data_IF_712978712967
#
_entry.id   IF_712978712967
#
_cell.length_a   1.000
_cell.length_b   1.000
_cell.length_c   1.000
_cell.angle_alpha   90.00
_cell.angle_beta   90.00
_cell.angle_gamma   90.00
#
_symmetry.space_group_name_H-M   'P 1'
#
loop_
_entity.id
_entity.type
_entity.pdbx_description
1 polymer ?
#
# COMPACT_ATOMS: atom_id res chain seq x y z
N UNK A 1 26.48 6.55 15.76
CA UNK A 1 25.48 5.24 15.07
C UNK A 1 26.06 5.43 13.73
N UNK A 2 26.61 4.65 12.83
CA UNK A 2 26.38 4.74 11.54
C UNK A 2 25.63 3.62 11.21
N UNK A 3 24.83 4.51 9.67
CA UNK A 3 24.46 3.14 8.83
C UNK A 3 22.75 2.86 9.53
N UNK A 4 22.06 3.57 9.88
CA UNK A 4 20.83 3.33 11.08
C UNK A 4 19.94 4.20 9.42
N UNK A 5 18.63 3.51 8.93
CA UNK A 5 17.89 3.91 8.33
C UNK A 5 16.53 4.32 9.29
N UNK A 6 16.16 5.62 9.44
CA UNK A 6 15.07 5.80 9.84
C UNK A 6 13.55 6.42 8.72
N UNK A 7 12.39 5.47 8.68
CA UNK A 7 11.42 5.44 8.45
C UNK A 7 10.46 6.11 9.12
N UNK A 8 9.76 7.31 8.65
CA UNK A 8 8.73 7.88 9.25
C UNK A 8 7.53 8.01 8.02
N UNK A 9 6.15 7.45 8.17
CA UNK A 9 5.24 7.05 7.41
C UNK A 9 4.44 8.31 8.05
N UNK A 10 4.06 8.91 9.00
CA UNK A 10 3.81 9.70 9.01
C UNK A 10 4.44 10.68 10.60
N UNK A 11 5.15 11.53 9.38
CA UNK A 11 5.94 12.62 10.22
C UNK A 11 5.54 13.61 10.86
N UNK A 12 3.65 13.99 11.06
CA UNK A 12 3.27 14.88 11.84
C UNK A 12 2.78 14.02 13.32
N UNK A 13 3.71 12.69 13.12
CA UNK A 13 3.73 12.21 14.58
C UNK A 13 4.65 12.43 15.21
N UNK A 14 5.60 13.01 14.15
CA UNK A 14 6.95 12.87 15.18
C UNK A 14 7.25 14.53 15.78
N UNK A 15 7.42 13.93 17.46
CA UNK A 15 7.65 15.30 18.13
C UNK A 15 8.94 15.02 19.23
N UNK A 16 9.65 16.16 19.54
CA UNK A 16 10.77 15.91 20.58
C UNK A 16 11.79 15.57 19.91
N UNK A 17 12.15 15.87 18.28
CA UNK A 17 13.14 16.06 17.39
C UNK A 17 14.59 16.75 18.69
N UNK A 18 15.93 15.87 18.52
CA UNK A 18 17.19 16.96 19.23
C UNK A 18 18.33 15.78 18.28
N UNK A 19 18.58 17.10 17.54
CA UNK A 19 20.32 16.71 16.87
C UNK A 19 21.70 16.85 17.77
N UNK A 20 22.39 15.94 17.26
CA UNK A 20 23.89 16.03 18.04
C UNK A 20 24.48 16.67 16.91
N UNK A 21 25.64 17.40 17.22
CA UNK A 21 26.65 18.27 16.59
C UNK A 21 27.19 17.03 15.29
N UNK A 22 27.43 15.63 15.59
CA UNK A 22 27.87 15.16 14.56
C UNK A 22 27.36 14.42 13.93
N UNK A 23 25.93 14.48 14.16
CA UNK A 23 24.76 13.74 13.25
C UNK A 23 25.08 14.33 11.32
N UNK A 24 25.21 13.67 10.61
CA UNK A 24 25.21 13.65 9.11
C UNK A 24 23.77 12.61 8.79
N UNK A 25 23.02 13.56 8.27
CA UNK A 25 21.56 13.13 7.46
C UNK A 25 21.67 13.05 6.13
N UNK A 26 21.05 12.28 5.28
CA UNK A 26 20.83 11.98 3.83
C UNK A 26 18.85 11.81 3.95
N UNK A 27 18.57 12.30 3.33
CA UNK A 27 17.09 11.93 3.72
C UNK A 27 16.42 12.07 2.09
N UNK A 28 15.06 11.53 1.95
CA UNK A 28 14.48 11.99 0.62
C UNK A 28 12.78 12.17 1.43
N UNK A 29 12.22 12.40 0.56
CA UNK A 29 10.85 12.50 1.07
C UNK A 29 9.66 13.02 -0.33
N UNK A 30 8.90 12.13 0.18
CA UNK A 30 7.68 12.00 -1.44
C UNK A 30 6.52 12.23 -0.98
N UNK A 31 5.56 12.75 -1.75
CA UNK A 31 4.00 12.46 -1.70
C UNK A 31 3.31 11.14 -0.81
N UNK A 32 2.69 11.09 0.15
CA UNK A 32 2.50 9.67 0.42
C UNK A 32 1.73 8.78 -0.57
N UNK A 33 0.49 9.31 -1.25
CA UNK A 33 0.03 8.92 -1.77
C UNK A 33 0.84 8.62 -3.50
N UNK A 34 1.67 9.38 -3.93
CA UNK A 34 2.19 8.63 -5.03
C UNK A 34 2.95 7.32 -4.63
N UNK A 35 4.02 7.42 -3.40
CA UNK A 35 4.70 6.40 -3.51
C UNK A 35 3.69 5.14 -2.89
N UNK A 36 2.37 5.46 -2.32
CA UNK A 36 1.85 4.55 -2.06
C UNK A 36 1.24 3.81 -3.72
N UNK A 37 0.67 4.47 -4.17
CA UNK A 37 0.11 4.36 -5.81
C UNK A 37 1.24 3.42 -6.67
N UNK A 38 2.89 3.46 -6.05
CA UNK A 38 3.80 3.05 -6.46
C UNK A 38 4.04 1.31 -6.78
N UNK A 39 3.33 0.92 -5.13
CA UNK A 39 3.53 -0.41 -4.90
C UNK A 39 2.61 -1.16 -4.95
N UNK A 40 2.93 -2.05 -5.87
CA UNK A 40 1.73 -3.67 -5.56
C UNK A 40 1.07 -3.88 -5.02
N UNK A 41 -0.10 -4.60 -5.22
CA UNK A 41 -0.68 -4.78 -4.14
C UNK A 41 -0.59 -6.06 -2.81
N UNK A 42 0.75 -6.03 -3.25
CA UNK A 42 1.82 -7.22 -2.63
C UNK A 42 1.66 -6.28 -0.67
N UNK A 43 1.30 -7.64 0.51
CA UNK A 43 1.33 -6.98 1.62
C UNK A 43 2.02 -6.40 2.67
N UNK A 44 3.61 -6.55 1.84
CA UNK A 44 4.76 -5.84 2.59
C UNK A 44 4.83 -4.69 3.04
N UNK A 45 4.05 -3.16 2.36
CA UNK A 45 4.21 -2.11 2.49
C UNK A 45 3.26 -2.04 4.19
N UNK A 46 2.17 -3.20 4.76
CA UNK A 46 1.66 -2.89 5.36
C UNK A 46 2.12 -3.70 6.93
N UNK A 47 2.89 -4.83 6.54
CA UNK A 47 3.53 -5.33 7.53
C UNK A 47 5.19 -4.90 7.66
N UNK A 48 5.82 -4.06 6.98
CA UNK A 48 7.11 -2.78 7.52
C UNK A 48 6.30 -2.10 7.79
N UNK A 49 5.09 -0.88 7.69
CA UNK A 49 4.84 -0.21 8.42
C UNK A 49 4.12 -0.26 9.63
N UNK A 50 3.73 -1.41 10.04
CA UNK A 50 3.57 -1.68 11.64
C UNK A 50 4.82 -1.99 12.39
N UNK A 51 5.64 -2.75 11.73
CA UNK A 51 7.72 -2.66 12.76
C UNK A 51 7.57 -1.58 12.54
N UNK A 52 7.71 -0.86 11.99
CA UNK A 52 8.38 0.52 11.53
C UNK A 52 7.73 1.43 12.57
N UNK A 53 6.60 1.82 12.70
CA UNK A 53 5.55 2.33 13.93
C UNK A 53 6.03 2.18 15.27
N UNK A 54 6.23 0.66 15.53
CA UNK A 54 6.84 0.12 17.11
C UNK A 54 8.42 0.44 16.86
N UNK A 55 9.06 0.50 16.16
CA UNK A 55 10.55 1.00 15.87
C UNK A 55 10.98 1.46 14.64
N UNK A 56 11.31 2.39 14.33
CA UNK A 56 11.28 2.90 13.36
C UNK A 56 12.72 3.12 12.29
N UNK A 57 13.80 2.64 13.30
CA UNK A 57 14.97 1.86 12.83
C UNK A 57 15.28 0.89 12.41
N UNK A 58 15.66 0.81 10.80
CA UNK A 58 16.66 -0.24 10.22
C UNK A 58 17.71 -0.15 10.67
N UNK A 59 18.89 -0.91 11.09
CA UNK A 59 19.67 -0.82 11.30
C UNK A 59 20.88 -1.68 10.13
N UNK A 60 21.37 -0.84 8.93
CA UNK A 60 21.69 -1.30 7.39
C UNK A 60 23.19 -2.37 7.94
N UNK A 61 23.34 -3.19 7.04
CA UNK A 61 25.08 -3.32 6.73
C UNK A 61 25.77 -1.94 5.55
N UNK A 62 26.65 -2.32 5.93
CA UNK A 62 27.67 -1.53 4.44
C UNK A 62 27.07 -1.33 3.58
N UNK A 63 26.62 -2.59 3.03
CA UNK A 63 26.22 -2.88 1.52
C UNK A 63 24.93 -2.09 1.63
N UNK A 64 24.03 -2.52 2.31
CA UNK A 64 22.71 -2.03 1.79
C UNK A 64 22.49 -0.62 2.06
N UNK A 65 23.26 -0.04 3.06
CA UNK A 65 23.54 1.65 3.03
C UNK A 65 24.32 2.47 2.01
N UNK A 66 25.20 1.78 1.37
CA UNK A 66 25.64 2.10 0.05
C UNK A 66 24.43 2.02 -1.27
N UNK A 67 23.73 1.13 -1.05
CA UNK A 67 22.78 0.80 -2.03
C UNK A 67 22.45 2.05 -2.14
N UNK A 68 21.24 2.29 -0.90
CA UNK A 68 20.55 3.58 -0.71
C UNK A 68 20.69 4.81 -0.71
N UNK A 69 22.38 4.98 -0.39
CA UNK A 69 23.09 6.22 -0.45
C UNK A 69 22.74 6.34 -2.36
N UNK A 70 23.48 5.13 -3.10
CA UNK A 70 23.11 5.42 -4.33
C UNK A 70 21.19 5.43 -4.92
N UNK A 71 20.67 4.86 -4.50
CA UNK A 71 19.63 5.63 -5.20
C UNK A 71 18.85 6.77 -4.45
N UNK A 72 18.82 7.48 -3.26
CA UNK A 72 19.17 8.63 -2.81
C UNK A 72 19.57 9.60 -3.91
N UNK A 73 20.77 9.43 -4.28
CA UNK A 73 21.47 10.27 -5.25
C UNK A 73 21.24 9.82 -7.18
N UNK A 74 20.54 8.69 -7.01
CA UNK A 74 19.56 9.28 -8.55
C UNK A 74 18.43 9.41 -8.61
N UNK A 75 17.86 10.03 -7.82
CA UNK A 75 16.80 10.59 -7.22
C UNK A 75 16.90 11.53 -7.55
N UNK A 76 17.79 12.48 -6.55
CA UNK A 76 18.63 13.87 -6.66
C UNK A 76 18.46 14.31 -7.65
N UNK A 77 19.68 13.89 -8.44
CA UNK A 77 20.13 13.58 -10.11
C UNK A 77 18.87 13.42 -10.91
N UNK A 78 18.14 13.24 -10.45
CA UNK A 78 17.00 13.43 -11.64
C UNK A 78 16.27 14.12 -11.23
N UNK A 79 15.68 14.76 -10.31
CA UNK A 79 15.04 15.49 -9.66
C UNK A 79 14.43 16.98 -10.57
N UNK A 80 15.50 17.04 -11.66
CA UNK A 80 14.98 18.64 -12.26
C UNK A 80 14.73 18.20 -13.59
N UNK A 81 14.94 16.81 -14.30
CA UNK A 81 14.63 16.61 -15.48
C UNK A 81 12.95 16.72 -15.28
N UNK A 82 12.32 17.51 -14.98
CA UNK A 82 10.53 17.62 -14.71
C UNK A 82 10.67 17.69 -16.34
N UNK A 83 10.85 18.69 -17.47
CA UNK A 83 10.87 18.60 -18.65
C UNK A 83 11.06 17.12 -19.56
N UNK A 84 11.33 16.50 -19.09
CA UNK A 84 10.83 14.60 -19.47
C UNK A 84 9.82 13.78 -19.81
N UNK A 85 9.12 13.85 -20.83
CA UNK A 85 7.86 13.13 -21.23
C UNK A 85 7.61 12.15 -20.10
N UNK A 86 8.37 10.96 -19.91
CA UNK A 86 7.96 10.16 -18.86
C UNK A 86 8.76 10.48 -17.41
N UNK A 87 8.91 11.39 -17.18
CA UNK A 87 9.41 12.02 -15.83
C UNK A 87 8.36 11.39 -14.45
N UNK A 88 7.44 11.58 -14.74
CA UNK A 88 7.00 10.82 -13.17
C UNK A 88 7.03 9.22 -13.41
N UNK A 89 6.76 8.51 -14.56
CA UNK A 89 7.06 7.13 -14.64
C UNK A 89 8.71 6.31 -14.04
N UNK A 90 9.44 7.43 -14.58
CA UNK A 90 10.97 7.59 -14.14
C UNK A 90 11.28 7.31 -12.62
N UNK A 91 11.03 8.71 -12.01
CA UNK A 91 10.70 8.91 -10.89
C UNK A 91 10.23 7.72 -10.02
N UNK A 92 8.82 7.25 -10.34
CA UNK A 92 8.38 6.36 -10.08
C UNK A 92 9.25 4.88 -9.74
N UNK A 93 9.89 4.92 -10.98
CA UNK A 93 10.51 3.25 -11.05
C UNK A 93 11.85 3.50 -10.20
N UNK A 94 12.38 4.37 -9.61
CA UNK A 94 13.37 5.37 -8.74
C UNK A 94 12.77 4.73 -7.64
N UNK A 95 12.05 5.42 -7.23
CA UNK A 95 11.16 5.37 -6.17
C UNK A 95 10.59 4.19 -5.68
N UNK A 96 10.45 3.35 -6.51
CA UNK A 96 9.76 2.20 -6.32
C UNK A 96 11.19 0.71 -6.07
N UNK A 97 11.95 0.69 -6.82
CA UNK A 97 13.75 0.50 -6.51
C UNK A 97 13.46 0.46 -5.10
N UNK A 98 13.97 1.51 -4.47
CA UNK A 98 14.50 2.37 -3.32
C UNK A 98 13.41 1.41 -2.31
N UNK A 99 12.36 1.44 -2.47
CA UNK A 99 11.09 0.97 -1.75
C UNK A 99 11.44 -0.40 -1.60
N UNK A 100 12.14 -1.35 -2.68
CA UNK A 100 11.92 -3.13 -2.19
C UNK A 100 13.18 -2.99 -1.44
N UNK A 101 14.64 -1.92 -1.76
CA UNK A 101 15.87 -2.30 -0.92
C UNK A 101 15.19 -2.28 0.50
N UNK A 102 15.01 -1.04 0.71
CA UNK A 102 13.88 -0.77 2.58
C UNK A 102 13.54 -1.67 2.80
N UNK A 103 12.30 -2.75 1.91
CA UNK A 103 11.63 -3.72 2.38
C UNK A 103 12.34 -4.89 2.46
N UNK A 104 13.51 -5.15 2.12
CA UNK A 104 14.62 -6.37 1.94
C UNK A 104 15.23 -6.39 3.09
N UNK A 105 15.95 -5.01 3.40
CA UNK A 105 16.87 -4.32 5.04
C UNK A 105 15.57 -4.90 5.79
N UNK A 106 14.22 -4.74 5.96
CA UNK A 106 13.31 -4.77 6.61
C UNK A 106 12.89 -6.16 7.00
N UNK A 107 12.80 -6.98 6.00
CA UNK A 107 12.80 -7.96 6.04
C UNK A 107 13.75 -9.11 6.84
N UNK A 108 15.23 -8.39 6.31
CA UNK A 108 16.32 -9.57 7.24
C UNK A 108 15.80 -9.65 8.65
N UNK A 109 15.65 -8.25 9.18
CA UNK A 109 15.18 -7.80 10.60
C UNK A 109 14.45 -8.54 11.55
N UNK A 110 12.94 -8.66 10.73
CA UNK A 110 12.09 -9.37 11.29
C UNK A 110 11.78 -11.09 10.97
N UNK A 111 12.81 -11.13 10.50
CA UNK A 111 12.99 -12.97 10.41
C UNK A 111 14.55 -13.13 11.99
N UNK A 112 14.56 -12.58 12.53
CA UNK A 112 15.58 -12.12 14.18
C UNK A 112 14.44 -11.75 15.18
N UNK A 113 13.34 -10.87 15.31
CA UNK A 113 12.91 -10.74 16.15
C UNK A 113 11.14 -10.91 16.33
N UNK A 114 11.36 -12.20 16.71
CA UNK A 114 9.44 -12.77 17.54
C UNK A 114 9.32 -11.58 18.73
N UNK A 115 8.58 -10.85 17.99
CA UNK A 115 7.73 -10.48 19.13
C UNK A 115 6.34 -9.80 18.27
N UNK A 116 4.99 -10.61 18.59
CA UNK A 116 4.22 -10.42 18.13
C UNK A 116 2.77 -9.61 18.93
N UNK A 117 3.02 -8.13 18.52
CA UNK A 117 2.00 -7.63 19.15
C UNK A 117 0.40 -7.86 18.43
N UNK A 118 -0.43 -7.89 19.38
CA UNK A 118 -1.66 -7.93 18.95
C UNK A 118 -2.19 -7.12 18.05
N UNK A 119 -1.79 -5.87 18.23
CA UNK A 119 -2.22 -5.18 16.86
C UNK A 119 -1.48 -5.44 15.26
N UNK A 120 -0.27 -6.23 15.40
CA UNK A 120 0.38 -6.41 14.37
C UNK A 120 -0.63 -7.68 13.44
N UNK A 121 -0.42 -8.73 14.60
CA UNK A 121 -1.19 -10.28 14.28
C UNK A 121 -2.85 -9.52 13.32
N UNK A 122 -3.52 -8.45 13.67
CA UNK A 122 -4.78 -8.36 13.42
C UNK A 122 -4.94 -7.86 12.02
N UNK A 123 -3.82 -6.72 11.66
CA UNK A 123 -3.76 -6.76 10.41
C UNK A 123 -2.93 -7.42 9.40
N UNK A 124 -2.14 -7.85 9.81
CA UNK A 124 -1.67 -9.45 9.10
C UNK A 124 -2.48 -10.26 8.57
N UNK A 125 -3.76 -10.70 9.84
CA UNK A 125 -4.63 -11.72 9.15
C UNK A 125 -5.70 -10.92 8.17
N UNK A 126 -5.94 -9.29 8.72
CA UNK A 126 -6.78 -8.43 7.58
C UNK A 126 -6.48 -8.78 5.96
N UNK A 127 -4.74 -8.67 6.03
CA UNK A 127 -4.15 -8.92 4.60
C UNK A 127 -4.31 -10.37 4.05
N UNK A 128 -4.07 -11.16 4.98
CA UNK A 128 -4.07 -12.16 4.61
C UNK A 128 -5.51 -12.62 3.85
N UNK A 129 -6.64 -12.10 4.58
CA UNK A 129 -7.91 -12.59 4.19
C UNK A 129 -8.30 -11.93 2.44
N UNK A 130 -7.42 -10.95 3.27
CA UNK A 130 -8.16 -9.47 1.57
C UNK A 130 -7.37 -10.17 0.34
N UNK A 131 -5.80 -10.71 0.58
CA UNK A 131 -4.90 -11.21 -0.48
C UNK A 131 -5.75 -13.13 -1.14
N UNK A 132 -6.82 -13.76 -0.21
CA UNK A 132 -7.69 -14.36 -0.85
C UNK A 132 -8.21 -14.59 -2.02
N UNK A 133 -8.73 -13.12 -2.36
CA UNK A 133 -9.80 -12.12 -3.12
C UNK A 133 -10.90 -12.34 -2.64
N UNK A 134 -11.45 -12.30 -1.31
CA UNK A 134 -12.30 -12.73 -0.82
C UNK A 134 -13.28 -11.39 -0.61
N UNK A 135 -12.83 -10.14 -1.22
CA UNK A 135 -13.50 -8.86 -1.25
C UNK A 135 -14.00 -8.68 -2.32
N UNK A 136 -13.77 -9.66 -3.34
CA UNK A 136 -14.71 -9.74 -4.57
C UNK A 136 -15.98 -9.85 -4.40
N UNK A 137 -16.50 -10.72 -3.18
CA UNK A 137 -17.78 -11.11 -2.48
C UNK A 137 -18.06 -10.15 -1.28
N UNK A 138 -17.10 -10.09 -0.50
CA UNK A 138 -17.41 -9.68 0.69
C UNK A 138 -17.08 -8.67 1.27
N UNK A 139 -17.50 -7.38 1.12
CA UNK A 139 -17.03 -6.15 1.18
C UNK A 139 -17.33 -5.23 2.42
N UNK A 140 -17.73 -5.78 3.33
CA UNK A 140 -18.19 -4.77 4.34
C UNK A 140 -17.03 -5.20 5.43
N UNK A 141 -17.06 -4.43 6.32
CA UNK A 141 -15.58 -3.83 7.65
C UNK A 141 -16.38 -5.73 8.53
N UNK A 142 -17.34 -5.57 8.61
CA UNK A 142 -18.39 -5.89 9.67
C UNK A 142 -18.00 -7.76 9.34
N UNK A 143 -17.47 -8.01 7.98
CA UNK A 143 -17.40 -9.77 7.81
C UNK A 143 -16.37 -9.83 8.20
N UNK A 144 -14.79 -8.75 8.07
CA UNK A 144 -13.53 -9.23 8.22
C UNK A 144 -13.88 -9.19 9.84
N UNK A 145 -14.44 -8.40 10.70
CA UNK A 145 -14.01 -8.47 11.91
C UNK A 145 -14.89 -9.20 12.52
N UNK A 146 -16.11 -9.71 12.07
CA UNK A 146 -16.04 -11.22 12.68
C UNK A 146 -15.43 -12.23 12.54
N UNK A 147 -14.71 -11.90 11.21
CA UNK A 147 -13.40 -13.37 10.83
C UNK A 147 -12.11 -13.25 11.89
N UNK A 148 -11.77 -12.08 11.97
CA UNK A 148 -11.20 -11.52 13.31
C UNK A 148 -11.31 -11.75 14.86
N UNK A 149 -12.31 -11.94 15.28
CA UNK A 149 -13.03 -12.02 16.59
C UNK A 149 -12.83 -10.73 17.01
N UNK A 150 -12.90 -9.63 16.27
CA UNK A 150 -13.17 -8.18 17.21
C UNK A 150 -14.31 -7.83 16.62
N UNK A 151 -14.44 -6.53 17.32
CA UNK A 151 -15.97 -5.33 16.85
C UNK A 151 -15.35 -4.89 15.37
N UNK A 152 -16.51 -4.49 14.79
CA UNK A 152 -15.87 -3.46 13.77
C UNK A 152 -15.19 -2.26 13.99
N UNK A 153 -15.54 -1.64 14.87
CA UNK A 153 -15.24 -0.35 15.64
C UNK A 153 -13.77 -0.55 15.93
N UNK A 154 -13.36 -1.92 16.73
CA UNK A 154 -12.06 -1.68 17.11
C UNK A 154 -11.08 -2.48 16.01
N UNK A 155 -11.61 -3.14 14.88
CA UNK A 155 -10.49 -3.15 14.00
C UNK A 155 -10.82 -1.79 13.09
N UNK A 156 -11.40 -1.08 12.53
CA UNK A 156 -11.46 0.24 12.30
C UNK A 156 -10.25 1.18 12.62
N UNK A 157 -10.46 1.35 13.70
CA UNK A 157 -9.66 1.87 14.96
C UNK A 157 -7.97 1.76 14.47
N UNK A 158 -7.69 0.39 14.81
CA UNK A 158 -6.74 -0.38 14.86
C UNK A 158 -5.81 -0.37 13.88
N UNK A 159 -6.72 -0.52 12.32
CA UNK A 159 -6.00 -0.67 10.92
C UNK A 159 -5.66 0.92 11.05
N UNK A 160 -6.93 1.92 10.94
CA UNK A 160 -5.95 3.19 11.05
C UNK A 160 -5.13 3.53 12.12
N UNK A 161 -5.54 3.42 12.83
CA UNK A 161 -3.76 3.75 13.85
C UNK A 161 -2.81 2.98 13.18
N UNK A 162 -3.10 2.52 13.23
CA UNK A 162 -1.30 1.80 12.29
C UNK A 162 -1.01 1.70 11.24
N UNK A 163 -1.85 1.81 10.42
CA UNK A 163 -1.54 2.18 8.50
C UNK A 163 -2.31 3.44 8.00
N UNK A 164 -2.47 4.14 9.03
CA UNK A 164 -3.14 5.46 8.20
C UNK A 164 -4.16 5.75 7.88
N UNK A 165 -5.22 4.45 7.24
CA UNK A 165 -6.25 4.26 6.52
C UNK A 165 -7.06 3.32 6.66
N UNK A 166 -8.48 3.32 5.99
CA UNK A 166 -9.01 2.97 6.49
C UNK A 166 -9.44 1.11 5.97
N UNK A 167 -10.04 0.62 6.90
CA UNK A 167 -10.91 -0.95 6.61
C UNK A 167 -11.18 -0.92 5.19
N UNK A 168 -12.23 -0.03 4.71
CA UNK A 168 -12.59 0.33 3.53
C UNK A 168 -11.96 0.10 2.23
N UNK A 169 -10.90 0.89 2.76
CA UNK A 169 -9.49 1.69 1.47
C UNK A 169 -9.21 0.44 0.79
N UNK A 170 -8.67 -0.28 2.27
CA UNK A 170 -7.92 -2.14 1.66
C UNK A 170 -8.51 -2.87 0.80
N UNK A 171 -10.04 -3.16 1.34
CA UNK A 171 -11.06 -3.72 0.77
C UNK A 171 -11.28 -3.59 -1.01
N UNK A 172 -11.15 -1.84 -0.90
CA UNK A 172 -11.48 -1.46 -2.06
C UNK A 172 -10.04 -1.75 -3.09
N UNK A 173 -8.60 -1.60 -2.76
CA UNK A 173 -7.70 -1.69 -2.85
C UNK A 173 -7.38 -2.81 -3.16
N UNK A 174 -7.85 -4.39 -2.92
CA UNK A 174 -7.58 -5.61 -3.39
C UNK A 174 -8.88 -5.60 -4.10
N UNK A 175 -10.11 -5.35 -4.23
CA UNK A 175 -11.64 -5.26 -5.02
C UNK A 175 -11.36 -4.82 -6.39
N UNK A 176 -10.84 -3.35 -6.61
CA UNK A 176 -11.30 -2.73 -8.00
C UNK A 176 -9.86 -3.31 -9.03
N UNK A 177 -9.02 -4.12 -9.03
CA UNK A 177 -8.04 -4.70 -9.82
C UNK A 177 -9.03 -5.76 -10.09
N UNK A 178 -9.52 -7.01 -9.42
CA UNK A 178 -10.41 -7.74 -9.54
C UNK A 178 -11.50 -6.82 -10.81
N UNK A 179 -12.33 -5.89 -10.31
CA UNK A 179 -13.62 -5.64 -10.96
C UNK A 179 -12.92 -5.26 -12.27
N UNK A 180 -11.60 -4.52 -12.54
CA UNK A 180 -11.51 -4.09 -13.71
C UNK A 180 -10.91 -5.30 -14.45
N UNK A 181 -10.59 -6.74 -13.96
CA UNK A 181 -9.85 -7.85 -14.54
C UNK A 181 -11.39 -8.27 -15.15
N UNK A 182 -12.22 -8.37 -14.22
CA UNK A 182 -13.33 -9.16 -14.80
C UNK A 182 -14.38 -8.05 -15.67
N UNK A 183 -14.16 -6.55 -16.18
CA UNK A 183 -14.51 -5.69 -17.03
C UNK A 183 -13.85 -5.98 -18.08
N UNK A 184 -12.77 -6.42 -18.17
CA UNK A 184 -11.67 -6.46 -19.03
C UNK A 184 -11.90 -8.14 -20.35
N UNK A 185 -12.79 -9.15 -19.49
CA UNK A 185 -13.37 -10.03 -20.26
C UNK A 185 -14.44 -9.99 -20.72
N UNK A 186 -14.03 -9.83 -22.26
CA UNK A 186 -15.24 -9.52 -23.18
C UNK A 186 -16.65 -10.95 -22.62
N UNK A 187 -16.06 -11.77 -22.66
CA UNK A 187 -17.03 -13.14 -22.65
C UNK A 187 -18.04 -13.06 -21.46
N UNK A 188 -17.83 -12.02 -20.04
CA UNK A 188 -19.00 -11.76 -19.48
C UNK A 188 -19.73 -10.86 -19.35
N UNK A 189 -21.21 -10.91 -19.24
CA UNK A 189 -22.11 -9.71 -19.20
C UNK A 189 -21.96 -9.39 -18.00
N UNK A 190 -21.84 -7.65 -18.13
CA UNK A 190 -22.06 -6.86 -17.01
C UNK A 190 -23.26 -7.63 -15.59
N UNK A 191 -24.45 -8.46 -15.92
CA UNK A 191 -24.86 -9.56 -15.43
C UNK A 191 -24.44 -10.40 -14.56
N UNK A 192 -23.36 -11.10 -15.43
CA UNK A 192 -22.79 -12.30 -15.08
C UNK A 192 -21.45 -11.59 -13.91
N UNK A 193 -21.18 -10.27 -14.08
CA UNK A 193 -20.61 -9.97 -13.28
C UNK A 193 -20.75 -9.54 -11.83
N UNK A 194 -21.82 -8.76 -11.80
CA UNK A 194 -22.34 -8.55 -10.80
C UNK A 194 -22.95 -9.36 -9.95
N UNK A 195 -23.37 -10.69 -10.77
CA UNK A 195 -23.56 -11.92 -9.75
C UNK A 195 -22.06 -12.70 -9.12
N UNK A 196 -20.89 -12.87 -9.94
CA UNK A 196 -19.76 -13.21 -9.84
C UNK A 196 -19.24 -12.58 -8.38
N UNK A 197 -19.54 -10.91 -8.66
CA UNK A 197 -19.08 -9.97 -7.32
C UNK A 197 -19.97 -10.01 -6.44
N UNK A 198 -21.24 -10.78 -6.18
CA UNK A 198 -22.31 -11.20 -5.16
C UNK A 198 -22.68 -9.35 -5.12
N UNK A 199 -23.36 -9.00 -6.08
CA UNK A 199 -23.87 -7.67 -6.15
C UNK A 199 -25.52 -7.98 -5.56
N UNK A 200 -26.60 -7.63 -5.38
CA UNK A 200 -27.95 -7.91 -5.51
C UNK A 200 -28.70 -7.50 -6.10
N UNK A 201 -27.94 -6.44 -7.34
CA UNK A 201 -28.52 -6.13 -8.79
C UNK A 201 -27.50 -5.59 -9.61
N UNK A 202 -27.82 -5.58 -10.84
CA UNK A 202 -27.30 -4.95 -11.86
C UNK A 202 -27.26 -3.26 -11.58
N UNK A 203 -27.82 -2.67 -11.40
CA UNK A 203 -28.03 -1.05 -10.56
C UNK A 203 -27.03 -0.90 -9.46
N UNK A 204 -27.05 -1.67 -8.11
CA UNK A 204 -26.31 -1.28 -7.36
C UNK A 204 -24.94 -1.69 -7.89
N UNK A 205 -24.28 -2.84 -8.92
CA UNK A 205 -23.15 -2.85 -9.42
C UNK A 205 -22.52 -1.92 -10.31
N UNK A 206 -23.27 -1.18 -11.25
CA UNK A 206 -23.22 0.04 -11.96
C UNK A 206 -22.74 1.00 -11.07
N UNK A 207 -23.50 1.85 -9.48
CA UNK A 207 -23.07 2.37 -8.87
C UNK A 207 -21.57 2.24 -8.29
N UNK A 208 -21.59 1.07 -8.00
CA UNK A 208 -20.00 0.73 -7.41
C UNK A 208 -19.31 1.09 -8.55
N UNK A 209 -19.30 0.45 -9.62
CA UNK A 209 -18.59 0.54 -10.88
C UNK A 209 -18.04 2.53 -10.95
N UNK A 210 -19.28 3.08 -11.07
CA UNK A 210 -19.19 4.46 -11.53
C UNK A 210 -18.20 5.08 -10.00
N UNK A 211 -18.85 5.10 -8.96
CA UNK A 211 -18.44 5.29 -7.57
C UNK A 211 -16.20 4.85 -7.85
N UNK A 212 -16.00 3.89 -8.09
CA UNK A 212 -14.83 3.36 -8.53
C UNK A 212 -13.85 4.20 -9.35
N UNK A 213 -14.56 3.62 -10.72
CA UNK A 213 -13.77 3.80 -11.80
C UNK A 213 -13.82 5.42 -12.38
N UNK A 214 -15.15 5.96 -11.46
CA UNK A 214 -15.58 7.53 -12.57
C UNK A 214 -16.23 7.25 -13.58
N UNK A 215 -17.03 6.39 -14.35
CA UNK A 215 -17.64 5.74 -15.50
C UNK A 215 -18.29 4.76 -15.10
N UNK A 216 -19.53 4.70 -16.31
CA UNK A 216 -20.60 3.33 -15.93
C UNK A 216 -19.79 2.11 -16.76
N UNK A 217 -19.78 0.62 -15.98
CA UNK A 217 -19.03 -0.57 -16.36
C UNK A 217 -19.38 -0.44 -17.52
N UNK A 218 -20.56 -0.23 -18.28
CA UNK A 218 -20.35 -0.14 -20.22
C UNK A 218 -19.70 1.05 -20.62
N UNK A 219 -19.37 1.70 -20.54
CA UNK A 219 -18.32 3.03 -20.63
C UNK A 219 -16.77 2.49 -20.25
N UNK A 220 -16.61 2.02 -19.61
CA UNK A 220 -15.56 1.69 -19.29
C UNK A 220 -15.41 0.65 -19.92
N UNK A 221 -15.73 -0.25 -20.08
CA UNK A 221 -15.40 -1.10 -21.23
C UNK A 221 -15.38 -0.87 -22.73
N UNK A 222 -15.59 0.09 -22.65
CA UNK A 222 -15.62 1.00 -24.33
C UNK A 222 -14.56 1.73 -24.45
N UNK A 223 -13.59 1.95 -23.26
CA UNK A 223 -12.93 2.19 -23.10
C UNK A 223 -11.21 1.54 -23.25
N UNK A 224 -11.66 0.09 -23.18
CA UNK A 224 -10.62 -0.74 -22.67
C UNK A 224 -10.73 -1.26 -24.34
N UNK A 225 -11.11 -0.93 -25.52
CA UNK A 225 -11.11 -1.49 -26.82
C UNK A 225 -10.34 -0.43 -27.67
N UNK A 226 -9.08 -1.31 -28.15
CA UNK A 226 -8.67 -0.46 -29.07
C UNK A 226 -9.06 0.35 -30.38
N UNK A 227 -8.88 1.57 -30.51
CA UNK A 227 -9.22 2.37 -31.35
C UNK A 227 -8.96 2.35 -33.12
#
# INVERSE_FOLDING_TARGET
>A
MKNNLVVIPMPDRVCNLAAHADLQVEWFAADYKFLQNLLPSNNYSIGGSISLNQDPVIKLSDEQAQHLLDDFHRLRDRKDDSHLQFYRELMGSLCLTMMYDIFEAHAQRDATDTHTDRTAYIVKQLMALLATGISRTERDVSYYAKRLNVSPKYLSATIKRVTGHSVTSYIDRHTIPILKDYLNDERLSLTQIADLMNFTSLSYFSRYCTKHLGQSPSDYRLSLQPK
#
